data_IF_230255009518
#
_entry.id   IF_230255009518
#
_cell.length_a   1.000
_cell.length_b   1.000
_cell.length_c   1.000
_cell.angle_alpha   90.00
_cell.angle_beta   90.00
_cell.angle_gamma   90.00
#
_symmetry.space_group_name_H-M   'P 1'
#
loop_
_entity.id
_entity.type
_entity.pdbx_description
1 polymer ?
#
# COMPACT_ATOMS: atom_id res chain seq x y z
N UNK A 1 23.96 6.46 3.44
CA UNK A 1 23.16 5.65 2.47
C UNK A 1 22.01 6.35 1.94
N UNK A 2 21.35 6.84 1.14
CA UNK A 2 20.13 7.57 0.80
C UNK A 2 19.12 6.37 0.81
N UNK A 3 18.49 6.27 2.01
CA UNK A 3 17.14 5.20 2.18
C UNK A 3 16.16 5.65 0.69
N UNK A 4 16.58 4.29 -0.40
CA UNK A 4 15.60 4.12 -1.73
C UNK A 4 14.07 4.05 -1.18
N UNK A 5 13.75 5.79 -1.09
CA UNK A 5 12.45 5.65 -1.58
C UNK A 5 12.00 5.79 -2.77
N UNK A 6 11.51 4.86 -3.33
CA UNK A 6 11.17 4.49 -4.85
C UNK A 6 9.99 5.55 -5.12
N UNK A 7 9.18 5.86 -3.94
CA UNK A 7 7.83 6.47 -4.62
C UNK A 7 7.03 6.90 -3.55
N UNK A 8 6.69 8.01 -3.89
CA UNK A 8 5.60 8.76 -2.46
C UNK A 8 4.14 8.07 -2.17
N UNK A 9 3.18 7.67 -1.93
CA UNK A 9 1.90 7.42 -1.91
C UNK A 9 1.10 7.73 -0.81
N UNK A 10 0.57 8.55 -0.82
CA UNK A 10 -0.30 9.01 0.43
C UNK A 10 -2.06 8.13 0.39
N UNK A 11 -2.88 8.71 1.63
CA UNK A 11 -4.16 8.02 1.63
C UNK A 11 -4.68 8.44 2.87
N UNK A 12 -5.80 8.20 3.28
CA UNK A 12 -6.12 8.43 4.81
C UNK A 12 -5.89 7.36 6.05
N UNK A 13 -5.60 6.08 5.11
CA UNK A 13 -5.43 5.32 6.01
C UNK A 13 -3.62 4.89 5.50
N UNK A 14 -2.90 4.01 5.62
CA UNK A 14 -1.90 3.45 5.62
C UNK A 14 -2.16 2.14 4.70
N UNK A 15 -3.36 1.46 4.71
CA UNK A 15 -4.02 0.59 3.85
C UNK A 15 -4.15 0.95 2.85
N UNK A 16 -4.97 2.26 2.37
CA UNK A 16 -5.12 2.43 1.28
C UNK A 16 -4.09 3.27 0.44
N UNK A 17 -2.91 3.85 1.11
CA UNK A 17 -1.86 4.35 0.15
C UNK A 17 -1.01 2.95 -0.01
N UNK A 18 -0.97 1.57 0.64
CA UNK A 18 -0.51 0.67 -0.12
C UNK A 18 -0.86 0.29 -1.52
N UNK A 19 -2.63 0.29 -1.23
CA UNK A 19 -3.51 -0.18 -2.01
C UNK A 19 -3.26 0.75 -3.57
N UNK A 20 -2.94 1.72 -3.01
CA UNK A 20 -1.86 2.44 -4.77
C UNK A 20 -1.14 2.08 -5.08
N UNK A 21 0.08 1.59 -3.75
CA UNK A 21 1.52 1.34 -4.15
C UNK A 21 1.42 -0.25 -5.33
N UNK A 22 0.31 -0.97 -4.26
CA UNK A 22 0.05 -2.24 -4.90
C UNK A 22 -0.31 -2.18 -6.40
N UNK A 23 -1.19 -1.31 -6.45
CA UNK A 23 -1.79 -0.95 -8.02
C UNK A 23 -0.98 -0.54 -9.12
N UNK A 24 0.16 -0.28 -8.71
CA UNK A 24 1.34 0.30 -9.28
C UNK A 24 2.25 -0.77 -9.94
N UNK A 25 1.84 -1.98 -9.16
CA UNK A 25 2.78 -2.99 -9.41
C UNK A 25 3.91 -3.46 -8.25
N UNK A 26 3.95 -2.95 -7.32
CA UNK A 26 4.55 -2.64 -5.81
C UNK A 26 4.27 -4.07 -4.95
N UNK A 27 4.95 -4.93 -4.91
CA UNK A 27 4.78 -6.23 -4.30
C UNK A 27 5.13 -5.84 -2.56
N UNK A 28 6.21 -5.21 -2.71
CA UNK A 28 7.07 -5.42 -0.89
C UNK A 28 6.73 -4.04 -0.58
N UNK A 29 5.83 -3.38 0.33
CA UNK A 29 5.34 -2.25 0.82
C UNK A 29 5.42 -1.77 2.08
N UNK A 30 6.47 -0.53 2.23
CA UNK A 30 6.95 -0.39 3.38
C UNK A 30 6.13 0.90 3.79
N UNK A 31 5.17 1.51 4.41
CA UNK A 31 5.16 2.60 4.53
C UNK A 31 5.11 3.24 6.41
N UNK A 32 5.82 4.23 6.27
CA UNK A 32 5.69 5.09 7.44
C UNK A 32 4.46 6.23 7.46
N UNK A 33 4.57 6.17 8.91
CA UNK A 33 3.21 7.66 9.22
C UNK A 33 4.30 8.60 9.09
N UNK A 34 3.34 9.87 8.93
CA UNK A 34 4.06 11.05 8.59
C UNK A 34 3.46 12.09 10.18
N UNK A 35 4.49 12.24 10.70
CA UNK A 35 4.28 13.41 11.52
C UNK A 35 3.92 12.82 13.19
N UNK A 36 3.62 11.47 12.91
CA UNK A 36 3.32 10.32 13.64
C UNK A 36 4.61 9.61 14.72
N UNK A 37 5.54 10.30 15.89
CA UNK A 37 6.04 9.85 16.65
C UNK A 37 5.62 8.70 17.95
N UNK A 38 6.19 7.09 18.08
CA UNK A 38 5.50 7.00 19.30
C UNK A 38 5.89 7.52 20.57
N UNK A 39 5.67 6.96 21.36
CA UNK A 39 6.11 8.01 23.19
C UNK A 39 7.76 7.74 22.89
N UNK A 40 8.34 6.21 22.60
CA UNK A 40 9.24 5.72 22.90
C UNK A 40 10.47 6.77 21.93
N UNK A 41 10.01 7.54 20.89
CA UNK A 41 10.49 8.55 19.61
C UNK A 41 10.59 7.53 18.94
N UNK A 42 10.50 6.45 18.56
CA UNK A 42 10.62 5.69 17.42
C UNK A 42 9.41 5.66 16.14
N UNK A 43 9.43 5.78 15.15
CA UNK A 43 8.38 5.56 14.02
C UNK A 43 7.86 4.46 13.37
N UNK A 44 6.62 4.41 13.40
CA UNK A 44 6.12 2.91 13.12
C UNK A 44 6.30 3.17 11.93
N UNK A 45 6.52 1.77 10.64
CA UNK A 45 6.75 1.16 9.55
C UNK A 45 5.67 0.38 9.46
N UNK A 46 4.48 0.51 8.47
CA UNK A 46 3.01 -1.02 8.32
C UNK A 46 3.79 -1.07 7.17
N UNK A 47 4.29 -2.45 7.01
CA UNK A 47 4.21 -3.70 5.52
C UNK A 47 3.86 -4.49 5.81
N UNK A 48 3.40 -3.92 4.16
CA UNK A 48 2.51 -4.86 3.61
C UNK A 48 3.00 -5.08 2.24
N UNK A 49 2.32 -6.57 2.26
CA UNK A 49 2.48 -7.34 0.82
C UNK A 49 1.12 -6.63 0.20
N UNK A 50 1.39 -6.23 -1.51
CA UNK A 50 0.37 -6.17 -2.85
C UNK A 50 0.58 -7.17 -3.95
N UNK A 51 -0.62 -7.16 -4.04
CA UNK A 51 -0.53 -8.27 -5.65
C UNK A 51 -1.60 -7.89 -6.28
N UNK A 52 -1.81 -8.03 -7.43
CA UNK A 52 -2.94 -7.49 -8.60
C UNK A 52 -3.26 -8.86 -9.06
N UNK A 53 -4.59 -8.93 -9.17
CA UNK A 53 -5.15 -9.90 -9.82
C UNK A 53 -6.31 -10.06 -10.46
N UNK A 54 -6.39 -10.36 -11.64
CA UNK A 54 -7.53 -10.42 -12.93
C UNK A 54 -8.83 -10.72 -12.29
N UNK A 55 -9.86 -9.67 -11.93
CA UNK A 55 -11.15 -10.26 -11.47
C UNK A 55 -12.10 -10.31 -12.89
N UNK A 56 -13.44 -10.98 -12.23
CA UNK A 56 -14.55 -10.70 -13.46
C UNK A 56 -15.05 -9.54 -12.74
N UNK A 57 -15.62 -8.65 -13.60
CA UNK A 57 -16.22 -6.90 -13.45
C UNK A 57 -17.42 -7.83 -12.92
N UNK A 58 -18.41 -7.12 -11.96
CA UNK A 58 -19.81 -7.25 -11.57
C UNK A 58 -20.93 -7.06 -13.08
N UNK A 59 -21.73 -8.10 -12.42
CA UNK A 59 -22.84 -8.49 -13.67
C UNK A 59 -23.66 -7.18 -13.97
N UNK A 60 -23.85 -5.97 -12.90
CA UNK A 60 -24.46 -4.87 -13.44
C UNK A 60 -23.43 -3.69 -13.36
N UNK A 61 -22.26 -4.28 -14.55
CA UNK A 61 -21.21 -3.40 -14.79
C UNK A 61 -21.90 -2.60 -16.32
N UNK A 62 -20.84 -0.82 -15.88
CA UNK A 62 -21.44 -0.20 -17.74
C UNK A 62 -20.98 -0.78 -18.72
N UNK A 63 -21.25 -0.22 -19.88
CA UNK A 63 -20.99 -1.08 -20.89
C UNK A 63 -19.72 -1.10 -21.59
N UNK A 64 -19.19 0.21 -21.10
CA UNK A 64 -17.33 0.79 -21.25
C UNK A 64 -16.91 0.25 -20.68
N UNK A 65 -16.91 -0.58 -19.50
CA UNK A 65 -15.78 -1.41 -18.65
C UNK A 65 -15.53 -2.60 -19.04
N UNK A 66 -14.51 -3.21 -19.04
CA UNK A 66 -14.74 -4.51 -19.80
C UNK A 66 -14.41 -5.66 -18.81
N UNK A 67 -14.99 -6.76 -19.42
CA UNK A 67 -15.57 -8.14 -18.51
C UNK A 67 -14.76 -8.56 -17.08
N UNK A 68 -13.30 -8.26 -17.58
CA UNK A 68 -12.30 -8.75 -16.58
C UNK A 68 -11.74 -7.51 -16.29
N UNK A 69 -11.34 -7.32 -15.08
CA UNK A 69 -10.62 -5.71 -14.22
C UNK A 69 -9.32 -6.49 -13.44
N UNK A 70 -8.58 -5.61 -14.12
CA UNK A 70 -7.63 -5.37 -12.85
C UNK A 70 -7.66 -5.08 -11.32
N UNK A 71 -7.43 -5.96 -10.09
CA UNK A 71 -7.83 -5.32 -9.08
C UNK A 71 -6.52 -5.83 -8.02
N UNK A 72 -6.34 -4.66 -7.08
CA UNK A 72 -5.21 -4.69 -6.35
C UNK A 72 -5.60 -5.46 -4.96
N UNK A 73 -4.97 -6.01 -4.74
CA UNK A 73 -4.86 -6.66 -3.34
C UNK A 73 -4.23 -6.52 -2.72
N UNK A 74 -4.17 -6.23 -1.12
CA UNK A 74 -2.83 -5.84 0.12
C UNK A 74 -3.54 -6.86 1.39
N UNK A 75 -2.78 -7.47 1.82
CA UNK A 75 -2.17 -8.48 3.22
C UNK A 75 -1.28 -7.61 4.01
N UNK A 76 -2.10 -7.02 5.18
CA UNK A 76 -1.07 -6.32 6.35
C UNK A 76 0.04 -7.72 6.78
N UNK A 77 1.70 -7.87 6.51
CA UNK A 77 2.40 -8.37 7.57
C UNK A 77 2.22 -8.07 8.73
N UNK A 78 2.93 -6.99 8.75
CA UNK A 78 3.48 -6.66 10.80
C UNK A 78 3.61 -5.50 10.17
N UNK A 79 4.13 -4.54 11.27
CA UNK A 79 4.67 -3.53 12.03
C UNK A 79 5.87 -3.38 12.51
N UNK A 80 6.95 -2.74 12.01
CA UNK A 80 8.01 -2.50 12.16
C UNK A 80 8.39 -1.03 12.98
N UNK A 81 8.92 -1.26 14.16
CA UNK A 81 9.62 0.51 14.96
C UNK A 81 10.71 0.32 14.37
N UNK A 82 11.23 1.70 14.12
CA UNK A 82 12.28 1.88 13.50
C UNK A 82 12.85 3.30 14.37
N UNK A 83 14.15 3.41 15.28
CA UNK A 83 14.75 4.63 15.56
C UNK A 83 14.84 5.68 14.60
N UNK A 84 15.26 5.45 13.56
CA UNK A 84 16.07 6.06 12.18
C UNK A 84 15.26 5.71 10.88
N UNK A 85 15.25 6.35 10.15
CA UNK A 85 13.95 5.89 8.40
C UNK A 85 15.28 6.79 7.47
#
# INVERSE_FOLDING_TARGET
KKGSRVSVFTGRSPRQAALKAAARGITDIKLRERGRRNKDRTYTIHVFRGSVKVVDAPEKRPEWLPARIKKAFVKKVGIEKVNRI
#
